data_IF_500208998695
#
_entry.id   IF_500208998695
#
_cell.length_a   1.000
_cell.length_b   1.000
_cell.length_c   1.000
_cell.angle_alpha   90.00
_cell.angle_beta   90.00
_cell.angle_gamma   90.00
#
_symmetry.space_group_name_H-M   'P 1'
#
loop_
_entity.id
_entity.type
_entity.pdbx_description
1 polymer ?
#
# COMPACT_ATOMS: atom_id res chain seq x y z
N UNK A 1 -65.83 39.13 42.00
CA UNK A 1 -65.29 38.28 41.80
C UNK A 1 -65.67 36.67 41.74
N UNK A 2 -66.13 36.09 40.24
CA UNK A 2 -66.95 34.32 40.73
C UNK A 2 -65.60 33.84 41.17
N UNK A 3 -65.81 32.73 42.20
CA UNK A 3 -64.70 32.20 42.23
C UNK A 3 -65.41 30.97 41.70
N UNK A 4 -65.94 30.30 40.29
CA UNK A 4 -66.33 29.75 39.72
C UNK A 4 -65.72 30.03 38.70
N UNK A 5 -65.46 30.96 38.17
CA UNK A 5 -64.99 31.73 37.03
C UNK A 5 -63.64 31.40 37.03
N UNK A 6 -62.73 32.07 38.30
CA UNK A 6 -61.40 31.49 38.55
C UNK A 6 -60.67 30.78 38.48
N UNK A 7 -61.78 29.58 38.97
CA UNK A 7 -61.32 27.98 38.85
C UNK A 7 -61.41 27.45 37.20
N UNK A 8 -62.04 27.64 36.51
CA UNK A 8 -62.55 27.39 35.10
C UNK A 8 -61.14 28.45 34.42
N UNK A 9 -60.92 29.67 34.80
CA UNK A 9 -59.69 30.27 34.18
C UNK A 9 -58.63 28.88 34.30
N UNK A 10 -58.30 28.92 35.63
CA UNK A 10 -56.73 28.14 36.09
C UNK A 10 -57.17 26.88 35.70
N UNK A 11 -58.07 26.29 35.52
CA UNK A 11 -58.03 25.19 35.09
C UNK A 11 -57.80 24.63 33.40
N UNK A 12 -57.88 25.91 32.81
CA UNK A 12 -57.90 26.07 31.25
C UNK A 12 -56.50 26.16 31.04
N UNK A 13 -55.79 27.17 32.24
CA UNK A 13 -54.58 27.52 31.64
C UNK A 13 -53.63 26.16 32.30
N UNK A 14 -53.64 25.44 33.60
CA UNK A 14 -52.82 24.39 33.83
C UNK A 14 -52.96 23.39 32.47
N UNK A 15 -54.21 22.66 32.06
CA UNK A 15 -54.67 22.29 30.76
C UNK A 15 -53.27 22.29 29.34
N UNK A 16 -53.94 23.59 28.99
CA UNK A 16 -52.96 24.42 28.15
C UNK A 16 -51.34 24.07 28.30
N UNK A 17 -50.71 24.23 29.57
CA UNK A 17 -49.45 24.35 29.63
C UNK A 17 -49.02 23.08 30.15
N UNK A 18 -49.77 22.01 29.73
CA UNK A 18 -49.79 20.66 30.13
C UNK A 18 -49.77 20.28 28.56
N UNK A 19 -50.42 21.15 27.55
CA UNK A 19 -50.22 20.14 26.15
C UNK A 19 -49.35 21.11 25.74
N UNK A 20 -48.80 22.54 26.09
CA UNK A 20 -47.24 23.22 25.70
C UNK A 20 -46.12 22.31 25.88
N UNK A 21 -46.26 21.62 27.32
CA UNK A 21 -44.98 21.31 27.90
C UNK A 21 -45.02 19.46 26.83
N UNK A 22 -45.77 18.76 26.81
CA UNK A 22 -46.08 17.78 26.00
C UNK A 22 -45.32 17.63 24.93
N UNK A 23 -46.00 18.94 24.11
CA UNK A 23 -45.29 19.26 22.64
C UNK A 23 -43.61 19.59 22.64
N UNK A 24 -43.75 20.71 23.54
CA UNK A 24 -42.41 20.87 23.63
C UNK A 24 -41.22 19.73 23.93
N UNK A 25 -41.67 18.98 24.67
CA UNK A 25 -41.24 17.58 25.15
C UNK A 25 -40.67 17.00 23.44
N UNK A 26 -41.86 16.42 23.06
CA UNK A 26 -41.87 16.10 22.07
C UNK A 26 -40.68 16.35 20.69
N UNK A 27 -40.87 17.72 20.91
CA UNK A 27 -39.96 18.07 19.67
C UNK A 27 -38.36 18.39 19.90
N UNK A 28 -38.26 18.46 21.50
CA UNK A 28 -36.94 18.29 22.04
C UNK A 28 -36.17 16.78 21.56
N UNK A 29 -37.01 15.87 22.22
CA UNK A 29 -36.44 14.59 21.76
C UNK A 29 -36.54 14.06 20.42
N UNK A 30 -37.48 14.42 19.62
CA UNK A 30 -37.24 14.56 17.91
C UNK A 30 -35.94 15.16 17.54
N UNK A 31 -36.04 16.10 18.01
CA UNK A 31 -34.33 16.97 17.47
C UNK A 31 -32.99 16.43 18.48
N UNK A 32 -33.28 16.07 19.24
CA UNK A 32 -31.85 15.19 20.06
C UNK A 32 -31.92 13.62 19.68
N UNK A 33 -32.74 13.27 18.71
CA UNK A 33 -32.72 11.93 18.01
C UNK A 33 -32.14 12.19 16.55
N UNK A 34 -32.40 13.34 16.05
CA UNK A 34 -31.92 13.61 14.69
C UNK A 34 -30.61 14.14 14.78
N UNK A 35 -30.39 14.72 15.88
CA UNK A 35 -28.85 15.49 15.95
C UNK A 35 -27.74 14.09 16.37
N UNK A 36 -28.26 12.85 17.10
CA UNK A 36 -27.70 11.77 17.40
C UNK A 36 -27.78 10.91 15.94
N UNK A 37 -28.59 10.93 14.92
CA UNK A 37 -28.51 9.97 13.71
C UNK A 37 -27.68 10.97 13.17
N UNK A 38 -27.44 12.06 13.05
CA UNK A 38 -26.60 13.02 11.56
C UNK A 38 -25.25 12.95 12.23
N UNK A 39 -24.97 12.91 13.50
CA UNK A 39 -23.78 12.86 14.37
C UNK A 39 -22.86 11.33 13.83
N UNK A 40 -23.74 10.20 13.91
CA UNK A 40 -23.19 8.92 13.43
C UNK A 40 -23.06 8.86 11.96
N UNK A 41 -23.69 9.59 11.04
CA UNK A 41 -23.79 9.76 9.56
C UNK A 41 -22.16 10.71 9.21
N UNK A 42 -22.04 11.68 10.21
CA UNK A 42 -21.05 12.64 9.90
C UNK A 42 -19.66 11.93 10.40
N UNK A 43 -19.84 10.75 11.36
CA UNK A 43 -18.59 9.71 11.60
C UNK A 43 -18.47 8.78 10.78
N UNK A 44 -19.61 8.43 10.37
CA UNK A 44 -19.14 7.40 9.07
C UNK A 44 -18.44 7.89 8.23
N UNK A 45 -19.31 9.19 7.51
CA UNK A 45 -18.47 9.95 6.22
C UNK A 45 -17.09 10.37 6.46
N UNK A 46 -16.39 11.27 8.02
CA UNK A 46 -15.17 11.20 8.36
C UNK A 46 -14.55 9.98 7.76
N UNK A 47 -14.77 8.86 8.86
CA UNK A 47 -14.01 7.31 8.19
C UNK A 47 -13.90 7.26 7.02
N UNK A 48 -14.52 7.45 5.69
CA UNK A 48 -14.93 7.05 4.95
C UNK A 48 -13.94 8.14 3.71
N UNK A 49 -14.17 9.30 4.25
CA UNK A 49 -13.41 10.36 3.70
C UNK A 49 -12.14 10.63 3.97
N UNK A 50 -11.58 10.32 5.15
CA UNK A 50 -10.03 10.21 5.73
C UNK A 50 -9.58 8.61 4.85
N UNK A 51 -8.64 8.78 4.15
CA UNK A 51 -7.63 7.57 3.96
C UNK A 51 -7.20 6.57 4.55
N UNK A 52 -7.73 5.53 4.56
CA UNK A 52 -7.84 4.00 5.43
C UNK A 52 -5.97 4.29 5.84
N UNK A 53 -5.80 3.55 6.89
CA UNK A 53 -4.49 3.66 7.90
C UNK A 53 -3.67 2.05 6.92
N UNK A 54 -4.08 1.51 6.48
CA UNK A 54 -4.28 0.57 5.97
C UNK A 54 -3.06 0.62 3.96
N UNK A 55 -3.63 2.22 4.27
CA UNK A 55 -3.15 2.27 2.30
C UNK A 55 -2.02 3.83 3.14
N UNK A 56 -0.66 3.32 2.20
CA UNK A 56 0.59 3.94 2.61
C UNK A 56 0.42 5.37 2.20
N UNK A 57 0.65 6.33 2.85
CA UNK A 57 0.43 8.25 2.37
C UNK A 57 0.73 8.07 0.92
N UNK A 58 0.63 9.39 0.44
CA UNK A 58 0.68 9.32 -1.46
C UNK A 58 2.30 9.61 -1.50
N UNK A 59 3.42 9.95 -0.57
CA UNK A 59 4.80 10.21 -0.43
C UNK A 59 5.44 9.02 0.12
N UNK A 60 4.32 8.23 0.95
CA UNK A 60 5.12 6.90 1.37
C UNK A 60 5.45 5.65 -0.13
N UNK A 61 3.96 5.90 -0.97
CA UNK A 61 3.95 4.72 -1.69
C UNK A 61 4.95 5.69 -3.00
N UNK A 62 4.95 7.12 -3.40
CA UNK A 62 6.33 7.46 -4.40
C UNK A 62 7.39 7.26 -3.86
N UNK A 63 7.74 7.11 -2.65
CA UNK A 63 9.26 6.66 -2.37
C UNK A 63 9.19 5.44 -2.42
N UNK A 64 8.45 4.11 -2.11
CA UNK A 64 8.39 3.10 -2.49
C UNK A 64 8.62 2.36 -4.03
N UNK A 65 8.17 3.36 -4.91
CA UNK A 65 8.05 3.27 -6.02
C UNK A 65 9.06 3.60 -6.55
N UNK A 66 10.13 5.01 -6.59
CA UNK A 66 11.46 4.96 -6.66
C UNK A 66 12.30 4.24 -6.16
N UNK A 67 11.81 3.66 -5.04
CA UNK A 67 12.83 2.53 -4.53
C UNK A 67 13.32 1.46 -5.18
N UNK A 68 12.07 0.53 -5.24
CA UNK A 68 11.69 -0.21 -6.25
C UNK A 68 12.18 0.29 -8.25
N UNK A 69 11.74 1.29 -8.46
CA UNK A 69 12.73 1.52 -9.66
C UNK A 69 14.24 1.44 -9.61
N UNK A 70 14.82 1.90 -8.75
CA UNK A 70 16.62 1.84 -8.21
C UNK A 70 16.65 0.24 -8.11
N UNK A 71 16.24 -0.24 -7.71
CA UNK A 71 16.42 -1.85 -7.25
C UNK A 71 16.45 -2.54 -8.48
N UNK A 72 15.27 -2.38 -9.23
CA UNK A 72 14.94 -2.88 -11.19
C UNK A 72 16.54 -2.86 -11.79
N UNK A 73 16.90 -1.60 -11.88
CA UNK A 73 18.01 -0.98 -12.66
C UNK A 73 19.22 -1.36 -11.88
N UNK A 74 19.40 -1.52 -10.71
CA UNK A 74 20.39 -1.92 -10.15
C UNK A 74 20.77 -3.61 -10.30
N UNK A 75 19.29 -4.20 -10.36
CA UNK A 75 19.19 -5.63 -10.59
C UNK A 75 19.98 -6.16 -11.77
N UNK A 76 18.94 -5.47 -12.89
CA UNK A 76 19.36 -5.27 -14.55
C UNK A 76 20.64 -5.19 -14.24
N UNK A 77 21.48 -4.10 -13.82
CA UNK A 77 23.25 -3.92 -14.16
C UNK A 77 24.00 -5.76 -13.86
N UNK A 78 23.76 -5.92 -12.48
CA UNK A 78 24.05 -7.09 -11.70
C UNK A 78 23.81 -8.09 -12.54
N UNK A 79 22.90 -8.47 -13.20
CA UNK A 79 22.37 -9.65 -14.49
C UNK A 79 23.38 -9.70 -15.62
N UNK A 80 23.46 -8.32 -16.19
CA UNK A 80 24.71 -7.81 -17.28
C UNK A 80 25.99 -8.34 -17.06
N UNK A 81 25.99 -7.51 -15.29
CA UNK A 81 27.86 -7.63 -15.67
C UNK A 81 28.01 -9.08 -14.76
N UNK A 82 27.09 -10.07 -14.93
CA UNK A 82 27.23 -11.66 -14.26
C UNK A 82 27.18 -12.38 -15.58
N UNK A 83 26.53 -11.94 -16.52
CA UNK A 83 26.44 -12.58 -18.26
C UNK A 83 27.65 -12.41 -18.94
N UNK A 84 28.24 -11.17 -18.72
CA UNK A 84 29.34 -10.78 -19.35
C UNK A 84 30.87 -11.47 -18.75
N UNK A 85 30.53 -11.85 -17.23
CA UNK A 85 31.50 -12.91 -16.70
C UNK A 85 31.50 -14.09 -17.35
N UNK A 86 30.53 -14.29 -16.76
CA UNK A 86 30.31 -15.94 -17.44
C UNK A 86 30.76 -16.09 -19.06
N UNK A 87 30.21 -14.87 -20.12
CA UNK A 87 31.24 -15.31 -21.32
C UNK A 87 32.05 -15.28 -21.62
N UNK A 88 33.17 -14.40 -20.58
CA UNK A 88 34.22 -14.14 -20.66
C UNK A 88 35.10 -15.92 -20.21
N UNK A 89 34.58 -16.11 -19.12
CA UNK A 89 35.02 -17.79 -18.64
C UNK A 89 34.81 -18.73 -19.24
N UNK A 90 33.29 -18.89 -20.60
CA UNK A 90 33.22 -19.44 -21.24
C UNK A 90 34.12 -20.03 -23.08
N UNK A 91 34.52 -18.70 -22.92
CA UNK A 91 35.71 -18.39 -23.92
C UNK A 91 36.86 -18.92 -23.55
N UNK A 92 37.31 -18.51 -22.06
CA UNK A 92 38.55 -18.82 -21.33
C UNK A 92 38.53 -20.70 -21.84
N UNK A 93 37.67 -21.25 -21.54
CA UNK A 93 37.42 -22.43 -21.16
C UNK A 93 37.48 -23.41 -22.62
N UNK A 94 36.89 -22.22 -23.38
CA UNK A 94 37.19 -23.12 -24.75
C UNK A 94 38.04 -22.96 -25.36
N UNK A 95 38.88 -21.88 -25.32
CA UNK A 95 40.19 -21.72 -25.56
C UNK A 95 41.50 -22.73 -24.99
N UNK A 96 41.11 -22.98 -23.40
CA UNK A 96 41.70 -23.94 -22.55
C UNK A 96 41.76 -25.70 -23.10
N UNK A 97 40.49 -25.72 -23.79
CA UNK A 97 40.10 -27.18 -23.93
C UNK A 97 40.76 -27.09 -25.76
N UNK A 98 40.66 -25.85 -26.46
CA UNK A 98 41.33 -26.25 -27.53
C UNK A 98 43.03 -26.64 -27.27
N UNK A 99 43.81 -25.81 -26.53
CA UNK A 99 44.79 -26.17 -26.37
C UNK A 99 45.61 -27.29 -25.63
N UNK A 100 44.59 -28.26 -25.01
CA UNK A 100 44.49 -29.12 -24.13
C UNK A 100 45.02 -30.04 -25.10
N UNK A 101 43.19 -30.21 -26.40
CA UNK A 101 43.25 -31.33 -27.15
C UNK A 101 44.90 -31.02 -28.30
N UNK A 102 45.41 -29.30 -28.88
CA UNK A 102 46.18 -29.46 -29.76
C UNK A 102 47.97 -29.87 -28.99
N UNK A 103 48.07 -30.09 -27.41
CA UNK A 103 48.66 -30.59 -26.33
C UNK A 103 49.01 -32.43 -26.37
N UNK A 104 47.39 -32.94 -26.37
CA UNK A 104 47.27 -34.40 -26.44
C UNK A 104 47.72 -34.95 -27.77
N UNK A 105 47.73 -33.95 -28.84
CA UNK A 105 47.64 -34.66 -30.51
C UNK A 105 49.42 -34.86 -30.52
N UNK A 106 49.96 -33.19 -29.84
CA UNK A 106 51.70 -33.26 -30.10
C UNK A 106 52.26 -34.46 -29.32
N UNK A 107 52.91 -35.11 -30.67
CA UNK A 107 54.13 -36.31 -30.12
C UNK A 107 55.59 -35.83 -29.89
N UNK A 108 55.83 -35.09 -28.57
CA UNK A 108 56.81 -34.77 -28.65
C UNK A 108 58.59 -35.79 -28.67
N UNK A 109 58.05 -37.40 -29.01
CA UNK A 109 59.29 -38.27 -29.00
C UNK A 109 59.40 -37.95 -30.76
N UNK A 110 58.20 -38.11 -31.26
CA UNK A 110 58.48 -38.20 -33.45
C UNK A 110 58.80 -37.18 -33.73
N UNK A 111 58.10 -35.93 -32.96
CA UNK A 111 58.97 -34.62 -33.66
C UNK A 111 60.40 -34.53 -33.27
N UNK A 112 61.13 -34.96 -32.00
CA UNK A 112 62.66 -34.49 -31.85
C UNK A 112 63.51 -35.76 -32.52
N UNK A 113 62.41 -37.20 -33.00
CA UNK A 113 63.20 -37.79 -34.02
C UNK A 113 63.79 -37.17 -35.75
N UNK A 114 62.86 -36.08 -36.22
CA UNK A 114 62.86 -35.72 -37.14
C UNK A 114 63.67 -34.48 -36.91
N UNK A 115 63.82 -33.82 -36.36
CA UNK A 115 64.91 -32.88 -35.70
C UNK A 115 66.59 -33.28 -36.16
N UNK A 116 66.39 -34.31 -35.00
CA UNK A 116 67.98 -35.27 -35.27
C UNK A 116 68.46 -35.92 -36.23
N UNK A 117 68.05 -35.96 -37.22
CA UNK A 117 67.75 -36.78 -39.09
C UNK A 117 68.04 -35.97 -39.57
N UNK A 118 67.77 -34.81 -39.84
CA UNK A 118 68.32 -33.71 -40.98
C UNK A 118 70.00 -32.62 -40.74
#
# INVERSE_FOLDING_TARGET
MDPDEEYMTIASAEEQMSITETARKKDVDGARMKLKALAKVLEAARVSSTRPSSVPSAEAHSNTLNKQDGNRISLAKAINEAESSLASKEAELARLRDELHALEESDPAAEHELDASA
#
